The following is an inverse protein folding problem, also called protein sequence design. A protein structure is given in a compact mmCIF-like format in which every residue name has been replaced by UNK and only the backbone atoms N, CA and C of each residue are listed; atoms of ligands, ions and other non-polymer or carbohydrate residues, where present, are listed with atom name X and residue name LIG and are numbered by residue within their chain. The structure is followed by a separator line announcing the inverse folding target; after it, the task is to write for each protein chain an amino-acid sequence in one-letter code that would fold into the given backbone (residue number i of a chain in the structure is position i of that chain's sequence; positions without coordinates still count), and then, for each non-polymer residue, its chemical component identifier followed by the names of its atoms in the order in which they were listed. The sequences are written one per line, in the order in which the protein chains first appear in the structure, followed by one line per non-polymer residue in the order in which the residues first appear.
data_IF_548329713643
#
_entry.id   IF_548329713643
#
_cell.length_a   1.000
_cell.length_b   1.000
_cell.length_c   1.000
_cell.angle_alpha   90.00
_cell.angle_beta   90.00
_cell.angle_gamma   90.00
#
_symmetry.space_group_name_H-M   'P 1'
#
loop_
_entity.id
_entity.type
_entity.pdbx_description
1 polymer ?
#
# COMPACT_ATOMS: atom_id res chain seq x y z
N UNK A 1 11.04 -4.67 21.70
CA UNK A 1 10.62 -3.23 21.44
C UNK A 1 11.38 -2.82 20.19
N UNK A 2 12.19 -2.50 20.27
CA UNK A 2 13.20 -1.82 19.48
C UNK A 2 13.15 -2.43 17.78
N UNK A 3 13.54 -3.29 17.86
CA UNK A 3 13.38 -4.63 16.81
C UNK A 3 11.83 -4.63 15.96
N UNK A 4 10.88 -4.87 16.50
CA UNK A 4 9.91 -5.18 16.43
C UNK A 4 9.42 -3.60 15.55
N UNK A 5 9.36 -2.76 16.33
CA UNK A 5 9.57 -1.28 15.48
C UNK A 5 9.91 -1.00 13.58
N UNK A 6 11.10 -1.57 13.80
CA UNK A 6 11.65 -1.80 12.87
C UNK A 6 10.97 -2.55 11.76
N UNK A 7 11.05 -3.75 12.37
CA UNK A 7 10.33 -4.99 11.56
C UNK A 7 8.92 -4.45 10.72
N UNK A 8 7.83 -3.71 11.67
CA UNK A 8 6.79 -2.86 11.48
C UNK A 8 7.48 -2.09 10.25
N UNK A 9 8.28 -1.25 10.27
CA UNK A 9 8.55 -0.12 9.49
C UNK A 9 9.04 -0.73 7.96
N UNK A 10 9.77 -2.07 7.86
CA UNK A 10 9.97 -2.71 6.88
C UNK A 10 9.08 -3.58 5.95
N UNK A 11 7.87 -3.89 6.74
CA UNK A 11 6.79 -4.39 6.48
C UNK A 11 6.09 -3.02 5.27
N UNK A 12 6.05 -1.95 5.91
CA UNK A 12 5.65 -1.05 5.44
C UNK A 12 6.37 -0.40 4.61
N UNK A 13 7.63 -0.59 3.90
CA UNK A 13 8.47 -0.20 2.76
C UNK A 13 8.96 1.10 3.67
N UNK A 14 9.29 1.61 4.70
CA UNK A 14 9.99 2.75 5.24
C UNK A 14 11.07 2.90 4.84
N UNK A 15 11.85 1.54 4.75
CA UNK A 15 13.15 1.58 4.28
C UNK A 15 13.82 2.24 2.53
N UNK A 16 12.68 1.43 2.29
CA UNK A 16 12.24 1.47 0.46
C UNK A 16 11.31 2.27 -0.04
N UNK A 17 10.93 3.81 0.30
CA UNK A 17 9.78 4.41 -0.25
C UNK A 17 9.75 4.40 -1.62
N UNK A 18 10.93 4.38 -2.59
CA UNK A 18 10.68 4.51 -4.16
C UNK A 18 9.24 4.01 -4.51
N UNK A 19 8.75 3.02 -4.00
CA UNK A 19 7.55 2.39 -4.97
C UNK A 19 6.24 3.39 -4.07
N UNK A 20 6.15 3.85 -2.77
CA UNK A 20 5.39 5.01 -2.87
C UNK A 20 5.58 6.60 -3.48
N UNK A 21 6.94 7.01 -4.15
CA UNK A 21 6.96 7.69 -4.69
C UNK A 21 6.81 7.54 -6.46
N UNK A 22 6.46 6.33 -6.61
CA UNK A 22 6.33 5.57 -8.32
C UNK A 22 4.85 5.74 -8.50
N UNK A 23 4.06 5.58 -6.85
CA UNK A 23 2.28 5.84 -7.53
C UNK A 23 2.46 6.93 -7.04
N UNK A 24 2.87 7.87 -6.14
CA UNK A 24 2.96 9.40 -5.98
C UNK A 24 2.67 10.06 -7.03
N UNK A 25 4.02 9.90 -7.72
CA UNK A 25 4.35 10.89 -9.03
C UNK A 25 3.22 11.31 -10.07
N UNK A 26 2.23 10.07 -10.81
CA UNK A 26 1.27 10.24 -11.90
C UNK A 26 0.27 10.80 -10.91
N UNK A 27 0.08 10.28 -9.60
CA UNK A 27 -0.97 11.31 -9.20
C UNK A 27 -1.28 12.88 -8.87
N UNK A 28 0.29 13.16 -7.99
CA UNK A 28 0.43 15.11 -8.48
C UNK A 28 0.65 15.45 -9.30
N UNK A 29 1.22 14.80 -10.73
CA UNK A 29 1.19 15.07 -12.44
C UNK A 29 -0.37 15.28 -12.85
N UNK A 30 -1.20 14.02 -12.12
CA UNK A 30 -2.50 14.41 -12.97
C UNK A 30 -2.90 15.87 -11.99
N UNK A 31 -3.03 16.29 -11.08
CA UNK A 31 -3.56 17.26 -10.25
C UNK A 31 -2.76 18.59 -10.50
N UNK A 32 -1.46 18.43 -11.47
CA UNK A 32 -1.38 19.49 -11.63
C UNK A 32 -1.57 19.76 -13.49
N UNK A 33 -1.78 19.37 -14.25
CA UNK A 33 -2.57 18.68 -15.51
C UNK A 33 -3.81 19.35 -15.05
N UNK A 34 -4.55 18.49 -14.31
CA UNK A 34 -6.46 18.76 -14.40
C UNK A 34 -6.61 20.08 -13.03
N UNK A 35 -5.94 20.89 -12.74
CA UNK A 35 -6.02 21.85 -11.95
C UNK A 35 -5.58 23.13 -12.34
N UNK A 36 -5.40 22.81 -13.75
CA UNK A 36 -4.33 24.09 -14.96
C UNK A 36 -2.82 24.46 -13.81
N UNK A 37 -2.44 23.79 -13.27
CA UNK A 37 -1.08 24.22 -12.26
C UNK A 37 -1.55 24.85 -10.82
N UNK A 38 -2.95 24.69 -10.53
CA UNK A 38 -3.38 25.00 -9.09
C UNK A 38 -4.01 23.94 -8.33
N UNK A 39 -3.18 22.96 -7.60
CA UNK A 39 -3.83 22.14 -7.08
C UNK A 39 -3.97 22.32 -5.56
N UNK A 40 -5.33 22.34 -5.40
CA UNK A 40 -5.46 22.74 -3.90
C UNK A 40 -4.86 21.80 -2.74
N UNK A 41 -3.91 22.08 -1.49
CA UNK A 41 -3.36 21.76 -0.95
C UNK A 41 -3.81 20.69 -0.14
N UNK A 42 -4.68 21.00 0.42
CA UNK A 42 -5.64 19.96 0.75
C UNK A 42 -5.49 18.29 0.33
N UNK A 43 -5.53 18.79 -0.98
CA UNK A 43 -5.55 17.41 -1.66
C UNK A 43 -4.40 16.89 -2.33
N UNK A 44 -4.03 17.54 -2.49
CA UNK A 44 -1.62 16.94 -2.12
C UNK A 44 -1.75 15.97 -0.97
N UNK A 45 -2.01 16.99 0.09
CA UNK A 45 -1.91 16.42 1.45
C UNK A 45 -2.47 14.94 1.71
N UNK A 46 -3.53 15.20 1.35
CA UNK A 46 -4.83 13.54 1.38
C UNK A 46 -4.20 13.16 0.68
N UNK A 47 -3.94 12.63 -0.66
CA UNK A 47 -3.55 12.10 -1.48
C UNK A 47 -2.41 11.83 -1.55
N UNK A 48 -1.08 12.31 -0.82
CA UNK A 48 0.43 11.95 -0.66
C UNK A 48 0.17 10.93 0.82
N UNK A 49 -0.45 11.34 1.46
CA UNK A 49 -0.19 10.53 3.05
C UNK A 49 -1.39 9.30 2.43
N UNK A 50 -2.63 9.44 1.90
CA UNK A 50 -3.60 8.51 1.39
C UNK A 50 -2.30 7.27 0.47
N UNK A 51 -1.69 7.84 -0.35
CA UNK A 51 -0.66 7.17 -0.97
C UNK A 51 0.47 6.07 -0.35
N UNK A 52 0.62 6.93 0.79
CA UNK A 52 1.32 5.85 1.50
C UNK A 52 0.94 4.95 2.47
N UNK A 53 -0.17 5.49 3.02
CA UNK A 53 -0.92 4.19 3.84
C UNK A 53 -1.24 3.12 2.63
N UNK A 54 -2.16 3.94 2.04
CA UNK A 54 -2.44 2.23 0.37
C UNK A 54 -1.54 1.32 0.24
N UNK A 55 -0.20 2.38 -0.14
CA UNK A 55 1.33 1.11 -0.63
C UNK A 55 1.81 0.53 0.50
N UNK A 56 1.90 0.89 1.57
CA UNK A 56 2.17 0.47 3.06
C UNK A 56 1.39 -0.90 3.02
N UNK A 57 -0.18 -0.71 3.20
CA UNK A 57 -0.79 -1.51 3.66
C UNK A 57 -1.10 -2.81 2.92
N UNK A 58 -0.59 -2.74 1.05
CA UNK A 58 -0.63 -3.28 0.25
C UNK A 58 0.92 -4.33 0.07
N UNK A 59 1.78 -3.56 0.76
CA UNK A 59 3.31 -4.47 1.31
C UNK A 59 3.12 -5.17 2.41
N UNK A 60 2.43 -4.58 3.21
CA UNK A 60 1.93 -5.63 4.34
C UNK A 60 0.55 -6.56 4.38
N UNK A 61 0.26 -6.40 3.33
CA UNK A 61 -0.70 -7.87 3.04
C UNK A 61 -0.21 -8.74 2.23
N UNK A 62 0.52 -8.31 1.38
CA UNK A 62 1.71 -9.39 0.40
C UNK A 62 1.99 -9.91 1.08
N UNK A 63 3.00 -9.52 1.71
CA UNK A 63 4.06 -10.03 2.54
C UNK A 63 3.47 -10.96 3.51
N UNK A 64 2.36 -10.84 4.20
CA UNK A 64 1.43 -11.97 4.88
C UNK A 64 0.87 -12.82 4.31
N UNK A 65 0.09 -12.63 3.09
CA UNK A 65 0.14 -14.17 2.30
C UNK A 65 1.39 -14.88 1.66
N UNK A 66 2.16 -13.86 1.59
CA UNK A 66 3.55 -14.69 0.92
C UNK A 66 4.43 -15.27 1.67
N UNK A 67 4.19 -14.96 3.28
CA UNK A 67 5.09 -15.09 4.18
C UNK A 67 5.86 -17.16 4.53
N UNK A 68 4.68 -17.76 3.78
CA UNK A 68 5.11 -19.22 3.58
C UNK A 68 6.04 -19.64 2.48
N UNK A 69 5.74 -18.96 1.57
CA UNK A 69 6.86 -19.05 0.18
C UNK A 69 7.84 -17.87 0.01
N UNK A 70 8.09 -16.54 0.90
CA UNK A 70 9.48 -15.99 1.07
C UNK A 70 10.13 -16.73 1.84
N UNK A 71 9.92 -17.39 2.73
CA UNK A 71 11.04 -18.19 3.25
C UNK A 71 12.06 -19.05 2.76
N UNK A 72 11.47 -19.71 1.29
CA UNK A 72 12.14 -20.73 0.19
C UNK A 72 12.78 -19.78 -0.34
N UNK A 73 12.61 -18.45 -0.32
CA UNK A 73 13.61 -17.20 -1.97
C UNK A 73 14.54 -16.48 -0.95
N UNK A 74 15.74 -16.70 -1.91
CA UNK A 74 16.99 -16.11 -1.38
C UNK A 74 16.83 -14.81 -1.03
N UNK A 75 15.85 -14.45 -1.78
CA UNK A 75 15.60 -12.66 -1.86
C UNK A 75 14.71 -11.85 -0.57
N UNK A 76 13.81 -12.86 0.03
CA UNK A 76 12.74 -12.81 0.67
C UNK A 76 12.96 -13.59 2.05
N UNK A 77 13.69 -14.30 2.16
CA UNK A 77 14.02 -14.96 3.55
C UNK A 77 14.48 -14.38 4.51
N UNK A 78 14.25 -13.44 4.75
CA UNK A 78 15.05 -12.41 5.79
C UNK A 78 13.33 -11.06 6.04
N UNK A 79 11.93 -11.70 5.85
CA UNK A 79 11.28 -10.43 5.28
C UNK A 79 10.75 -10.86 6.78
N UNK A 80 10.50 -9.37 7.54
CA UNK A 80 10.13 -9.52 8.87
C UNK A 80 8.91 -10.94 9.79
N UNK A 81 7.94 -11.19 8.55
CA UNK A 81 7.03 -11.73 8.82
C UNK A 81 7.82 -13.46 8.62
N UNK A 82 8.59 -13.61 7.76
CA UNK A 82 9.15 -14.87 7.59
C UNK A 82 9.88 -15.16 8.99
N UNK A 83 10.69 -14.11 9.64
CA UNK A 83 12.03 -14.73 10.70
C UNK A 83 11.05 -14.37 11.86
N UNK A 84 10.23 -14.05 12.16
CA UNK A 84 9.15 -14.08 13.06
C UNK A 84 9.42 -12.71 13.94
N UNK A 85 10.15 -11.94 13.55
CA UNK A 85 10.34 -10.50 14.14
C UNK A 85 9.01 -9.62 14.44
N UNK A 86 8.21 -9.80 13.32
CA UNK A 86 6.45 -9.14 13.49
C UNK A 86 5.50 -10.83 12.90
N UNK A 87 4.66 -10.62 14.06
CA UNK A 87 3.82 -11.83 13.91
C UNK A 87 2.83 -11.42 12.68
N UNK A 88 2.23 -12.82 12.60
CA UNK A 88 0.85 -12.55 11.50
C UNK A 88 -0.18 -11.41 12.19
N UNK A 89 -0.58 -11.52 13.64
CA UNK A 89 -1.60 -11.08 13.90
C UNK A 89 -1.01 -9.69 14.35
N UNK A 90 0.34 -9.22 14.30
CA UNK A 90 0.71 -7.75 14.36
C UNK A 90 0.64 -7.28 12.80
N UNK A 91 1.05 -7.53 11.54
CA UNK A 91 0.49 -7.11 10.30
C UNK A 91 -0.95 -7.15 9.72
N UNK A 92 -1.76 -8.13 10.27
CA UNK A 92 -2.84 -7.73 10.42
C UNK A 92 -3.38 -6.58 10.91
N UNK A 93 -2.87 -6.42 12.09
CA UNK A 93 -3.56 -5.16 12.86
C UNK A 93 -3.33 -3.78 12.24
N UNK A 94 -1.80 -4.14 11.84
CA UNK A 94 -1.11 -2.72 11.28
C UNK A 94 -1.87 -2.63 9.72
N UNK A 95 -2.37 -2.95 8.96
CA UNK A 95 -2.83 -3.57 7.96
C UNK A 95 -4.31 -2.73 7.79
N UNK A 96 -4.99 -3.04 9.01
CA UNK A 96 -6.67 -2.38 9.55
C UNK A 96 -6.20 -1.07 9.62
N UNK A 97 -5.02 -0.76 10.28
CA UNK A 97 -4.98 0.72 10.44
C UNK A 97 -5.09 1.19 9.62
N UNK A 98 -3.76 0.89 8.59
CA UNK A 98 -3.78 1.92 7.25
C UNK A 98 -4.72 2.15 6.88
N UNK A 99 -5.49 0.66 6.21
CA UNK A 99 -6.78 0.76 5.42
C UNK A 99 -7.65 1.76 6.39
N UNK A 100 -7.99 2.02 7.42
CA UNK A 100 -8.94 2.41 8.30
C UNK A 100 -8.62 3.81 7.72
N UNK A 101 -7.35 4.68 8.32
CA UNK A 101 -6.10 5.78 7.79
C UNK A 101 -6.61 6.42 6.51
N UNK A 102 -6.65 5.14 5.48
CA UNK A 102 -6.98 5.42 3.88
C UNK A 102 -8.25 6.09 3.51
N UNK A 103 -9.11 5.31 4.48
CA UNK A 103 -10.83 5.44 4.16
C UNK A 103 -10.82 6.53 4.91
N UNK A 104 -10.29 6.94 5.76
CA UNK A 104 -11.41 8.22 6.60
C UNK A 104 -10.42 9.32 5.48
N UNK A 105 -9.24 9.50 5.34
CA UNK A 105 -8.50 10.55 4.52
C UNK A 105 -9.69 10.38 3.06
N UNK A 106 -10.04 9.54 2.64
CA UNK A 106 -10.71 9.57 1.36
C UNK A 106 -12.44 10.38 1.43
N UNK A 107 -12.48 9.81 2.57
CA UNK A 107 -13.92 10.67 3.26
C UNK A 107 -13.84 12.42 3.04
N UNK A 108 -12.43 12.79 3.68
CA UNK A 108 -12.13 14.13 3.16
C UNK A 108 -12.40 14.72 1.66
N UNK A 109 -13.22 14.10 1.22
CA UNK A 109 -12.94 14.10 -0.29
C UNK A 109 -13.92 14.79 -1.38
N UNK A 110 -14.41 14.93 -2.47
CA UNK A 110 -15.79 14.26 -2.84
C UNK A 110 -16.91 13.15 -3.17
N UNK A 111 -17.85 12.79 -2.94
CA UNK A 111 -18.25 11.42 -3.50
C UNK A 111 -18.12 10.57 -4.55
N UNK A 112 -17.40 11.22 -6.04
CA UNK A 112 -16.85 10.77 -6.98
C UNK A 112 -15.88 10.57 -6.48
N UNK A 113 -14.81 11.01 -5.83
CA UNK A 113 -13.68 9.79 -5.65
C UNK A 113 -13.67 9.36 -4.72
N UNK A 114 -14.56 8.92 -3.77
CA UNK A 114 -14.78 8.19 -2.53
C UNK A 114 -14.81 6.78 -3.96
N UNK A 115 -16.32 6.81 -4.79
CA UNK A 115 -17.00 5.95 -5.14
C UNK A 115 -15.95 5.29 -6.22
N UNK A 116 -14.79 6.05 -7.12
CA UNK A 116 -13.53 5.96 -7.90
C UNK A 116 -12.74 4.83 -7.15
N UNK A 117 -12.41 5.31 -6.01
CA UNK A 117 -11.63 4.57 -4.81
C UNK A 117 -12.28 3.46 -4.28
N UNK A 118 -13.58 2.95 -4.34
CA UNK A 118 -14.05 1.87 -4.10
C UNK A 118 -13.76 0.79 -5.28
N UNK A 119 -13.80 1.58 -6.49
CA UNK A 119 -13.96 0.90 -7.51
C UNK A 119 -12.27 0.46 -7.53
N UNK A 120 -11.34 1.55 -7.20
CA UNK A 120 -9.80 0.78 -6.94
C UNK A 120 -9.60 0.53 -6.16
N UNK A 121 -10.25 -0.18 -4.93
CA UNK A 121 -10.25 -1.26 -3.91
C UNK A 121 -10.53 -2.41 -4.18
N UNK A 122 -11.55 -2.17 -4.84
CA UNK A 122 -11.72 -4.12 -5.77
C UNK A 122 -11.20 -4.61 -6.65
N UNK A 123 -10.40 -3.66 -7.41
CA UNK A 123 -9.43 -4.29 -8.37
C UNK A 123 -8.06 -4.46 -7.15
N UNK A 124 -7.53 -3.92 -6.66
CA UNK A 124 -6.77 -4.02 -5.84
C UNK A 124 -6.78 -5.67 -4.55
N UNK A 125 -8.12 -6.05 -4.51
CA UNK A 125 -8.46 -7.15 -3.64
C UNK A 125 -8.40 -8.15 -4.70
N UNK A 126 -9.12 -7.85 -6.38
CA UNK A 126 -8.53 -8.95 -6.90
C UNK A 126 -7.24 -8.76 -7.87
N UNK A 127 -6.68 -8.00 -7.73
CA UNK A 127 -5.01 -8.33 -8.49
C UNK A 127 -4.40 -9.68 -7.94
N UNK A 128 -3.93 -9.63 -6.42
CA UNK A 128 -3.44 -11.16 -5.96
C UNK A 128 -3.93 -12.36 -6.51
N UNK A 129 -5.16 -12.76 -7.09
CA UNK A 129 -6.21 -13.68 -7.24
C UNK A 129 -5.38 -13.63 -8.99
N UNK A 130 -5.29 -12.83 -9.35
CA UNK A 130 -4.94 -12.52 -11.27
C UNK A 130 -3.52 -13.78 -11.26
N UNK A 131 -3.04 -13.33 -10.50
CA UNK A 131 -1.16 -14.15 -9.77
C UNK A 131 -1.06 -15.77 -10.08
N UNK A 132 -2.64 -16.31 -9.63
CA UNK A 132 -3.24 -17.79 -9.67
C UNK A 132 -3.80 -18.23 -10.87
N UNK A 133 -4.17 -17.37 -11.68
CA UNK A 133 -4.87 -18.07 -12.39
C UNK A 133 -4.04 -17.34 -14.00
N UNK A 134 -3.37 -16.20 -14.04
CA UNK A 134 -3.11 -15.69 -15.55
C UNK A 134 -1.40 -15.76 -15.23
N UNK A 135 -0.96 -16.42 -16.28
CA UNK A 135 0.73 -16.39 -16.33
C UNK A 135 1.08 -15.18 -16.32
N UNK A 136 0.75 -13.96 -16.77
CA UNK A 136 0.69 -12.59 -17.09
C UNK A 136 0.38 -11.46 -15.91
N UNK A 137 0.50 -11.80 -14.63
CA UNK A 137 -0.17 -10.70 -13.74
C UNK A 137 0.46 -9.32 -13.87
N UNK A 138 1.17 -8.99 -14.68
CA UNK A 138 1.69 -7.55 -14.95
C UNK A 138 1.07 -6.82 -15.62
N UNK A 139 0.19 -7.00 -16.39
CA UNK A 139 -0.99 -6.72 -17.43
C UNK A 139 -2.10 -6.03 -16.62
N UNK A 140 -2.40 -6.46 -15.92
CA UNK A 140 -3.09 -6.07 -14.58
C UNK A 140 -2.98 -5.00 -13.82
#
# INVERSE_FOLDING_TARGET
MKTKLIGLGKLMRFDKPVGTFLLLWPTLTAFLILMQGSPSIDLIIIFSIGTFFMRSAGCVINDYFDKDFDGKVSRTNERPLVTGEVTPKEALFLFFILISLSALLVTMTNILTIFMAMIGLLIAIFYPLTKRFFKVPQLF
#
